data_IF_545496670857
#
_entry.id   IF_545496670857
#
_cell.length_a   1.000
_cell.length_b   1.000
_cell.length_c   1.000
_cell.angle_alpha   90.00
_cell.angle_beta   90.00
_cell.angle_gamma   90.00
#
_symmetry.space_group_name_H-M   'P 1'
#
loop_
_entity.id
_entity.type
_entity.pdbx_description
1 polymer ?
#
# COMPACT_ATOMS: atom_id res chain seq x y z
N UNK A 1 10.12 6.36 -11.93
CA UNK A 1 11.75 7.22 -12.55
C UNK A 1 12.03 7.12 -11.41
N UNK A 2 11.79 7.74 -10.34
CA UNK A 2 12.68 7.92 -8.53
C UNK A 2 13.26 6.59 -8.64
N UNK A 3 12.73 5.53 -8.49
CA UNK A 3 13.74 4.14 -8.07
C UNK A 3 14.69 3.75 -9.28
N UNK A 4 14.29 3.48 -10.14
CA UNK A 4 15.04 3.57 -11.15
C UNK A 4 16.39 4.30 -11.17
N UNK A 5 16.32 5.50 -11.38
CA UNK A 5 17.36 6.41 -10.89
C UNK A 5 18.08 6.14 -9.30
N UNK A 6 17.61 6.13 -8.68
CA UNK A 6 18.26 5.33 -7.09
C UNK A 6 18.92 4.53 -6.75
N UNK A 7 18.63 3.58 -7.73
CA UNK A 7 19.11 2.18 -8.02
C UNK A 7 20.16 2.04 -8.95
N UNK A 8 19.83 2.82 -9.48
CA UNK A 8 21.51 2.84 -10.95
C UNK A 8 22.18 3.99 -10.08
N UNK A 9 21.99 4.70 -8.94
CA UNK A 9 23.27 5.21 -8.14
C UNK A 9 23.23 4.36 -7.19
N UNK A 10 23.57 3.17 -7.11
CA UNK A 10 23.78 2.14 -5.92
C UNK A 10 23.07 2.82 -4.47
N UNK A 11 22.20 3.59 -4.67
CA UNK A 11 21.59 3.92 -3.45
C UNK A 11 19.97 3.16 -2.82
N UNK A 12 19.62 1.80 -3.82
CA UNK A 12 18.18 1.01 -3.57
C UNK A 12 19.52 -0.68 -3.95
N UNK A 13 20.06 -0.78 -3.09
CA UNK A 13 21.03 -2.53 -3.85
C UNK A 13 20.17 -3.85 -4.14
N UNK A 14 19.14 -3.43 -3.21
CA UNK A 14 18.07 -4.94 -3.44
C UNK A 14 17.56 -4.70 -4.84
N UNK A 15 17.00 -3.92 -4.71
CA UNK A 15 16.15 -3.69 -6.05
C UNK A 15 16.88 -3.13 -7.01
N UNK A 16 18.11 -2.88 -7.12
CA UNK A 16 18.86 -2.97 -8.37
C UNK A 16 19.27 -4.39 -8.66
N UNK A 17 19.37 -5.05 -7.73
CA UNK A 17 19.74 -6.62 -8.20
C UNK A 17 18.64 -7.23 -8.61
N UNK A 18 17.47 -6.78 -8.09
CA UNK A 18 16.26 -7.37 -8.69
C UNK A 18 15.67 -6.73 -10.34
N UNK A 19 16.20 -5.58 -10.35
CA UNK A 19 16.22 -5.53 -11.99
C UNK A 19 17.24 -6.00 -12.78
N UNK A 20 18.10 -6.26 -12.62
CA UNK A 20 19.77 -6.76 -13.25
C UNK A 20 19.06 -8.25 -13.54
N UNK A 21 18.90 -8.50 -12.48
CA UNK A 21 18.16 -10.30 -12.62
C UNK A 21 17.42 -10.92 -13.08
N UNK A 22 16.31 -9.59 -12.76
CA UNK A 22 14.52 -9.79 -13.49
C UNK A 22 14.22 -8.79 -14.79
N UNK A 23 13.34 -9.01 -15.26
CA UNK A 23 12.68 -8.58 -15.85
C UNK A 23 11.85 -7.38 -15.91
N UNK A 24 12.48 -5.89 -16.03
CA UNK A 24 11.82 -4.78 -15.58
C UNK A 24 11.24 -3.96 -16.85
N UNK A 25 9.98 -3.10 -17.02
CA UNK A 25 9.65 -2.33 -17.56
C UNK A 25 8.45 -1.29 -17.11
N UNK A 26 8.58 -0.61 -18.55
CA UNK A 26 7.04 0.58 -17.71
C UNK A 26 5.89 0.10 -17.85
N UNK A 27 5.13 0.15 -16.98
CA UNK A 27 3.70 -0.30 -17.39
C UNK A 27 2.73 0.94 -17.51
N UNK A 28 1.78 0.73 -17.95
CA UNK A 28 0.92 1.21 -18.21
C UNK A 28 -0.35 1.72 -17.38
N UNK A 29 -0.99 2.93 -16.44
CA UNK A 29 -1.63 2.73 -15.55
C UNK A 29 -3.38 2.51 -16.28
N UNK A 30 -4.52 2.36 -15.98
CA UNK A 30 -5.38 2.32 -16.09
C UNK A 30 -6.09 3.62 -16.54
N UNK A 31 -6.84 3.80 -17.69
CA UNK A 31 -7.42 4.75 -17.94
C UNK A 31 -7.79 6.35 -17.34
N UNK A 32 -8.51 5.84 -16.35
CA UNK A 32 -8.21 6.81 -14.85
C UNK A 32 -7.32 7.37 -14.18
N UNK A 33 -6.29 6.73 -14.02
CA UNK A 33 -5.20 6.60 -13.70
C UNK A 33 -5.49 7.06 -11.90
N UNK A 34 -6.23 6.63 -11.56
CA UNK A 34 -6.60 6.45 -9.94
C UNK A 34 -6.43 4.74 -9.25
N UNK A 35 -5.69 5.54 -8.48
CA UNK A 35 -5.10 4.02 -7.27
C UNK A 35 -6.17 3.22 -6.80
N UNK A 36 -8.04 3.69 -6.77
CA UNK A 36 -8.93 2.56 -6.55
C UNK A 36 -8.81 1.96 -7.56
N UNK A 37 -9.15 2.30 -8.96
CA UNK A 37 -9.38 1.85 -10.46
C UNK A 37 -7.76 1.04 -10.64
N UNK A 38 -6.79 1.40 -10.49
CA UNK A 38 -5.49 0.96 -10.53
C UNK A 38 -5.45 -0.33 -9.84
N UNK A 39 -5.72 -0.36 -8.77
CA UNK A 39 -5.05 -1.26 -7.59
C UNK A 39 -6.30 -2.89 -7.38
N UNK A 40 -7.86 -2.78 -8.20
CA UNK A 40 -8.50 -3.36 -8.57
C UNK A 40 -8.53 -4.02 -9.46
N UNK A 41 -7.53 -3.07 -10.45
CA UNK A 41 -7.30 -3.85 -11.99
C UNK A 41 -6.05 -4.62 -11.77
N UNK A 42 -5.26 -4.73 -10.69
CA UNK A 42 -4.14 -5.43 -10.55
C UNK A 42 -4.61 -6.29 -10.03
N UNK A 43 -5.15 -6.50 -9.05
CA UNK A 43 -5.68 -7.52 -8.58
C UNK A 43 -7.14 -8.50 -9.29
N UNK A 44 -7.55 -8.08 -10.24
CA UNK A 44 -8.60 -8.67 -10.93
C UNK A 44 -7.88 -9.08 -12.19
N UNK A 45 -7.14 -8.54 -12.90
CA UNK A 45 -6.74 -8.58 -14.05
C UNK A 45 -7.61 -7.56 -15.22
N UNK A 46 -8.93 -7.04 -15.09
CA UNK A 46 -9.83 -7.12 -15.82
C UNK A 46 -9.84 -5.45 -15.67
N UNK A 47 -10.46 -4.59 -16.80
CA UNK A 47 -9.87 -3.00 -16.96
C UNK A 47 -11.53 -2.62 -15.62
N UNK A 48 -11.40 -1.17 -15.04
CA UNK A 48 -12.29 -0.58 -14.58
C UNK A 48 -14.25 -0.79 -15.17
N UNK A 49 -14.28 -1.25 -16.55
CA UNK A 49 -15.55 -1.22 -16.64
C UNK A 49 -16.51 -2.46 -16.44
N UNK A 50 -15.32 -4.20 -16.01
CA UNK A 50 -15.63 -4.89 -15.98
C UNK A 50 -15.30 -5.53 -14.57
N UNK A 51 -14.16 -4.43 -13.82
CA UNK A 51 -14.62 -4.62 -12.32
C UNK A 51 -15.28 -4.21 -11.32
N UNK A 52 -16.11 -2.88 -12.51
CA UNK A 52 -16.94 -2.06 -11.41
C UNK A 52 -16.45 -0.79 -10.75
N UNK A 53 -15.18 -0.85 -10.43
CA UNK A 53 -14.86 0.59 -9.08
C UNK A 53 -13.96 1.36 -9.77
N UNK A 54 -14.34 2.58 -10.25
CA UNK A 54 -13.78 3.36 -11.24
C UNK A 54 -12.99 4.52 -9.73
N UNK A 55 -13.43 4.96 -9.02
CA UNK A 55 -12.70 5.98 -7.93
C UNK A 55 -13.13 5.68 -5.95
N UNK A 56 -12.53 6.31 -5.47
CA UNK A 56 -12.70 5.92 -3.85
C UNK A 56 -14.35 6.49 -3.88
N UNK A 57 -14.41 7.91 -4.50
CA UNK A 57 -16.31 7.57 -3.60
C UNK A 57 -16.93 7.92 -5.43
N UNK A 58 -17.90 7.17 -5.22
CA UNK A 58 -19.38 6.51 -6.60
C UNK A 58 -20.23 7.10 -6.52
N UNK A 59 -20.87 8.06 -7.48
CA UNK A 59 -22.64 8.47 -6.94
C UNK A 59 -22.91 6.65 -6.82
N UNK A 60 -24.40 6.88 -5.98
CA UNK A 60 -25.12 6.04 -6.22
C UNK A 60 -26.32 6.25 -7.46
N UNK A 61 -26.34 5.54 -8.42
CA UNK A 61 -27.36 5.84 -9.02
C UNK A 61 -28.33 6.37 -8.98
N UNK A 62 -29.21 6.92 -9.81
CA UNK A 62 -30.19 7.79 -9.37
C UNK A 62 -30.46 9.03 -7.93
N UNK A 63 -28.89 9.16 -7.37
CA UNK A 63 -29.22 10.17 -6.38
C UNK A 63 -27.98 10.86 -6.40
N UNK A 64 -28.19 12.11 -5.73
CA UNK A 64 -27.00 12.89 -5.57
C UNK A 64 -25.88 12.35 -4.24
N UNK A 65 -26.17 11.56 -3.74
CA UNK A 65 -25.09 10.89 -2.61
C UNK A 65 -23.46 10.18 -3.20
N UNK A 66 -22.88 10.02 -2.26
CA UNK A 66 -21.90 9.70 -2.53
C UNK A 66 -21.60 8.17 -2.11
N UNK A 67 -21.20 6.87 -2.22
CA UNK A 67 -20.25 6.33 -1.58
C UNK A 67 -19.02 5.57 -1.75
N UNK A 68 -18.53 5.08 -0.27
CA UNK A 68 -17.14 4.30 -0.59
C UNK A 68 -17.20 3.05 -0.93
N UNK A 69 -16.96 2.75 -2.61
CA UNK A 69 -16.69 1.33 -3.02
C UNK A 69 -15.70 0.81 -2.43
N UNK A 70 -16.29 -0.63 -1.84
CA UNK A 70 -15.42 -2.11 -1.71
C UNK A 70 -15.05 -2.80 -1.66
N UNK A 71 -14.49 -3.71 -1.33
CA UNK A 71 -13.98 -5.33 -2.39
C UNK A 71 -15.80 -6.09 -2.25
N UNK A 72 -16.41 -5.56 -1.16
CA UNK A 72 -18.17 -5.95 -2.01
C UNK A 72 -18.67 -5.73 -3.21
N UNK A 73 -18.20 -4.52 -3.63
CA UNK A 73 -18.66 -3.79 -4.93
C UNK A 73 -18.22 -4.59 -6.24
N UNK A 74 -16.79 -4.92 -6.50
CA UNK A 74 -15.89 -5.65 -7.04
C UNK A 74 -16.86 -6.58 -7.67
N UNK A 75 -16.92 -6.50 -8.87
CA UNK A 75 -17.38 -7.35 -10.01
C UNK A 75 -16.90 -8.89 -10.82
N UNK A 76 -15.35 -8.81 -10.51
CA UNK A 76 -14.50 -9.69 -10.75
C UNK A 76 -13.71 -10.51 -9.90
N UNK A 77 -13.40 -11.51 -9.98
CA UNK A 77 -12.67 -12.39 -8.36
C UNK A 77 -10.95 -11.73 -8.91
N UNK A 78 -10.96 -11.53 -7.26
CA UNK A 78 -9.31 -11.21 -7.40
C UNK A 78 -7.92 -12.68 -7.73
N UNK A 79 -7.05 -12.37 -8.56
CA UNK A 79 -6.02 -13.19 -8.93
C UNK A 79 -6.12 -14.27 -7.36
N UNK A 80 -5.98 -13.70 -6.43
CA UNK A 80 -5.55 -15.07 -4.99
C UNK A 80 -6.92 -15.54 -4.56
N UNK A 81 -8.22 -15.23 -5.33
CA UNK A 81 -9.38 -15.97 -5.19
C UNK A 81 -9.53 -17.09 -6.04
N UNK A 82 -9.20 -16.36 -7.35
CA UNK A 82 -8.77 -17.74 -8.51
C UNK A 82 -8.35 -18.66 -7.73
N UNK A 83 -6.48 -18.68 -7.57
CA UNK A 83 -5.82 -19.31 -6.99
C UNK A 83 -5.81 -19.85 -6.28
N UNK A 84 -6.83 -19.48 -5.29
CA UNK A 84 -7.69 -20.06 -3.87
C UNK A 84 -8.39 -21.13 -4.40
N UNK A 85 -9.31 -21.05 -5.32
CA UNK A 85 -10.29 -21.88 -6.10
C UNK A 85 -9.57 -23.11 -7.02
N UNK A 86 -8.55 -22.84 -7.04
CA UNK A 86 -7.27 -23.79 -7.97
C UNK A 86 -6.47 -24.92 -6.62
N UNK A 87 -7.17 -24.34 -5.44
CA UNK A 87 -6.31 -25.29 -4.21
C UNK A 87 -5.16 -24.45 -3.80
N UNK A 88 -4.85 -23.39 -4.44
CA UNK A 88 -3.43 -22.78 -4.15
C UNK A 88 -3.95 -22.05 -2.66
N UNK A 89 -2.77 -22.04 -1.72
CA UNK A 89 -2.79 -20.80 -0.74
C UNK A 89 -2.31 -19.91 -1.03
N UNK A 90 -2.63 -19.12 -0.42
CA UNK A 90 -2.25 -17.32 -0.51
C UNK A 90 -2.43 -16.47 0.99
N UNK A 91 -1.29 -15.53 0.76
CA UNK A 91 -1.12 -14.51 1.93
C UNK A 91 -1.10 -13.25 0.92
N UNK A 92 -2.15 -12.48 1.62
CA UNK A 92 -2.54 -11.27 0.41
C UNK A 92 -2.47 -10.13 1.96
N UNK A 93 -1.59 -8.85 2.21
CA UNK A 93 -1.36 -8.15 3.51
C UNK A 93 -1.01 -6.61 2.38
N UNK A 94 -2.00 -6.33 3.09
CA UNK A 94 -2.38 -4.56 3.31
C UNK A 94 -2.54 -3.95 1.82
N UNK A 95 -3.14 -5.04 0.39
CA UNK A 95 -3.58 -4.56 -0.73
C UNK A 95 -4.86 -3.60 -0.69
N UNK A 96 -4.40 -2.67 -1.62
CA UNK A 96 -5.71 -1.19 -1.59
C UNK A 96 -6.82 -1.67 -2.01
N UNK A 97 -8.36 -1.60 -1.50
CA UNK A 97 -9.38 -1.97 -2.11
C UNK A 97 -9.58 -3.28 -1.84
N UNK A 98 -8.95 -4.14 -0.40
CA UNK A 98 -9.33 -5.25 -0.60
C UNK A 98 -10.50 -5.56 1.09
N UNK A 99 -10.62 -3.92 1.43
CA UNK A 99 -11.72 -4.27 2.98
C UNK A 99 -13.05 -4.09 2.18
N UNK A 100 -13.98 -5.21 2.90
CA UNK A 100 -13.97 -5.94 3.43
C UNK A 100 -13.22 -7.38 2.99
N UNK A 101 -12.10 -8.48 3.95
CA UNK A 101 -11.46 -9.16 2.95
C UNK A 101 -12.22 -10.10 2.78
N UNK A 102 -12.71 -10.52 1.64
CA UNK A 102 -13.01 -11.65 0.69
C UNK A 102 -12.39 -12.95 1.43
N UNK A 103 -13.76 -14.02 1.40
CA UNK A 103 -13.35 -15.15 1.75
C UNK A 103 -12.04 -15.71 0.55
N UNK A 104 -10.82 -16.30 0.71
CA UNK A 104 -10.35 -17.11 -0.31
C UNK A 104 -9.28 -18.15 0.64
N UNK A 105 -8.81 -19.23 0.09
CA UNK A 105 -7.57 -19.93 0.58
C UNK A 105 -6.85 -19.31 0.67
N UNK A 106 -6.69 -19.09 1.90
CA UNK A 106 -5.18 -18.01 2.69
C UNK A 106 -5.32 -17.32 3.88
N UNK A 107 -4.58 -16.51 4.05
CA UNK A 107 -4.69 -15.61 5.04
C UNK A 107 -4.26 -14.13 4.60
N UNK A 108 -5.51 -13.01 4.68
CA UNK A 108 -5.72 -11.94 4.47
C UNK A 108 -5.88 -10.72 5.44
N UNK A 109 -5.22 -9.72 5.19
CA UNK A 109 -4.90 -8.41 5.80
C UNK A 109 -5.38 -7.26 5.20
N UNK A 110 -6.67 -6.82 5.72
CA UNK A 110 -6.68 -5.71 4.32
C UNK A 110 -6.38 -4.18 4.44
N UNK A 111 -6.71 -3.86 3.65
CA UNK A 111 -6.07 -2.14 3.63
C UNK A 111 -6.13 -1.05 4.48
N UNK A 112 -5.78 0.35 4.24
CA UNK A 112 -5.87 1.06 5.44
C UNK A 112 -7.57 1.74 5.19
N UNK A 113 -8.14 1.55 4.07
CA UNK A 113 -9.53 1.91 3.93
C UNK A 113 -10.73 0.95 4.98
N UNK A 114 -10.07 0.11 5.64
CA UNK A 114 -10.81 -0.12 6.74
C UNK A 114 -10.91 0.74 7.81
N UNK A 115 -12.28 1.04 8.49
CA UNK A 115 -12.62 2.09 9.46
C UNK A 115 -11.27 1.65 10.92
N UNK A 116 -11.39 0.62 10.91
CA UNK A 116 -10.07 -0.21 11.80
C UNK A 116 -9.76 -1.29 11.73
N UNK A 117 -9.04 -1.74 12.44
CA UNK A 117 -8.55 -3.28 12.76
C UNK A 117 -9.89 -4.26 13.53
N UNK A 118 -10.41 -3.51 14.17
CA UNK A 118 -11.27 -3.98 14.88
C UNK A 118 -13.06 -3.86 14.10
N UNK A 119 -13.04 -3.83 12.93
CA UNK A 119 -13.90 -4.06 12.33
C UNK A 119 -14.30 -4.94 11.29
N UNK A 120 -15.30 -6.02 11.82
CA UNK A 120 -15.82 -7.59 10.74
C UNK A 120 -14.84 -7.10 9.48
N UNK A 121 -14.13 -8.50 8.95
CA UNK A 121 -13.75 -8.46 7.51
C UNK A 121 -12.48 -7.52 7.14
N UNK A 122 -11.89 -7.08 8.38
CA UNK A 122 -10.47 -6.36 8.38
C UNK A 122 -9.19 -7.53 8.19
N UNK A 123 -9.59 -8.98 8.59
CA UNK A 123 -8.39 -9.83 8.41
C UNK A 123 -9.11 -11.27 8.30
N UNK A 124 -8.77 -12.09 7.40
CA UNK A 124 -9.15 -14.06 7.01
C UNK A 124 -7.97 -14.73 7.90
N UNK A 125 -8.33 -15.16 8.46
CA UNK A 125 -9.51 -15.84 9.25
C UNK A 125 -9.74 -14.29 10.47
N UNK A 126 -10.94 -14.22 10.96
CA UNK A 126 -11.31 -12.68 11.48
C UNK A 126 -10.34 -13.02 12.92
N UNK A 127 -10.39 -13.76 13.34
CA UNK A 127 -9.55 -13.83 14.89
C UNK A 127 -8.04 -13.44 14.53
N UNK A 128 -7.23 -13.42 13.61
CA UNK A 128 -5.64 -12.73 13.25
C UNK A 128 -5.75 -11.46 13.26
N UNK A 129 -6.86 -10.60 13.36
CA UNK A 129 -6.65 -9.07 13.93
C UNK A 129 -6.60 -8.93 14.81
N UNK A 130 -6.58 -9.28 16.26
CA UNK A 130 -6.51 -9.03 17.59
C UNK A 130 -4.95 -9.99 17.65
N UNK A 131 -4.89 -10.74 16.96
CA UNK A 131 -3.38 -11.68 17.48
C UNK A 131 -2.55 -10.17 16.57
N UNK A 132 -2.50 -9.54 15.51
CA UNK A 132 -1.63 -8.46 15.03
C UNK A 132 -1.59 -7.54 15.98
N UNK A 133 -2.76 -6.81 16.05
CA UNK A 133 -3.05 -5.76 17.05
C UNK A 133 -2.34 -6.02 18.70
N UNK A 134 -2.40 -7.05 19.15
CA UNK A 134 -1.84 -7.39 20.16
C UNK A 134 -0.20 -7.58 19.95
N UNK A 135 0.51 -8.32 19.22
CA UNK A 135 1.72 -7.91 18.55
C UNK A 135 2.50 -6.86 18.03
N UNK A 136 2.25 -6.21 17.62
CA UNK A 136 2.42 -5.00 16.54
C UNK A 136 1.70 -3.81 17.11
N UNK A 137 0.85 -3.92 17.63
CA UNK A 137 0.01 -2.44 18.03
C UNK A 137 -0.55 -2.35 17.00
N UNK A 138 -1.18 -0.60 16.86
CA UNK A 138 -2.21 -0.24 15.67
C UNK A 138 -1.43 0.47 14.89
N UNK A 139 -0.12 0.40 15.10
CA UNK A 139 0.99 1.51 14.11
C UNK A 139 1.25 1.00 12.43
N UNK A 140 1.28 -0.40 12.33
CA UNK A 140 1.31 -1.18 11.07
C UNK A 140 -0.29 -0.52 10.41
N UNK A 141 -1.64 -0.46 10.95
CA UNK A 141 -2.64 0.12 10.33
C UNK A 141 -2.54 1.93 9.80
N UNK A 142 -2.21 2.17 9.86
CA UNK A 142 -1.86 3.82 9.72
C UNK A 142 -2.90 5.15 10.04
N UNK A 143 -2.57 5.33 11.13
CA UNK A 143 -2.36 6.80 11.34
C UNK A 143 -1.10 8.04 10.43
N UNK A 144 -1.16 7.00 9.18
CA UNK A 144 -0.38 7.28 8.45
C UNK A 144 -1.12 8.87 7.63
N UNK A 145 -2.61 8.64 7.40
CA UNK A 145 -2.88 9.67 6.22
C UNK A 145 -4.15 10.69 8.14
N UNK A 146 -3.25 10.94 8.77
CA UNK A 146 -4.12 11.89 9.97
C UNK A 146 -3.93 13.30 9.34
N UNK A 147 -4.64 14.19 9.47
CA UNK A 147 -4.41 15.60 8.50
C UNK A 147 -3.82 15.83 7.78
N UNK A 148 -3.33 16.37 6.76
CA UNK A 148 -2.10 17.21 6.06
C UNK A 148 -1.03 17.55 6.72
N UNK A 149 -0.17 17.28 7.20
CA UNK A 149 0.86 17.82 7.71
C UNK A 149 0.65 18.87 7.09
N UNK A 150 0.44 19.74 8.59
CA UNK A 150 0.55 21.62 8.33
C UNK A 150 2.43 21.86 7.63
N UNK A 151 2.27 22.85 6.96
CA UNK A 151 3.92 23.12 6.51
C UNK A 151 5.03 23.96 7.49
N UNK A 152 4.55 23.19 8.84
CA UNK A 152 6.06 22.88 9.96
C UNK A 152 6.96 21.88 9.97
N UNK A 153 8.02 21.97 9.57
CA UNK A 153 9.56 21.21 10.07
C UNK A 153 9.39 20.35 10.74
N UNK A 154 8.83 20.71 11.92
CA UNK A 154 8.94 19.92 13.04
C UNK A 154 7.83 18.31 12.73
N UNK A 155 6.74 18.63 12.13
CA UNK A 155 6.06 17.89 11.74
C UNK A 155 6.26 16.94 10.61
N UNK A 156 6.77 17.44 9.52
CA UNK A 156 7.70 16.59 8.52
C UNK A 156 8.52 15.75 9.44
N UNK A 157 9.08 16.26 10.24
CA UNK A 157 10.48 15.10 10.96
C UNK A 157 9.20 14.20 11.68
N UNK A 158 8.40 14.43 12.19
CA UNK A 158 7.66 13.21 13.10
C UNK A 158 7.06 12.70 12.02
N UNK A 159 6.24 12.98 10.88
CA UNK A 159 5.61 11.70 9.93
C UNK A 159 6.89 11.16 9.26
N UNK A 160 8.14 11.58 9.01
CA UNK A 160 9.30 10.62 8.29
C UNK A 160 9.60 9.92 9.58
N UNK A 161 9.89 10.19 10.37
CA UNK A 161 9.87 8.78 11.76
C UNK A 161 9.05 7.91 11.65
N UNK A 162 7.60 8.26 11.92
CA UNK A 162 6.22 7.08 11.73
C UNK A 162 6.46 6.22 10.62
N UNK A 163 6.55 7.22 9.41
CA UNK A 163 6.88 6.30 8.25
C UNK A 163 8.38 5.12 7.79
N UNK A 164 9.12 5.27 8.65
CA UNK A 164 10.44 4.77 9.16
C UNK A 164 9.73 3.21 10.09
N UNK A 165 9.38 4.13 10.92
CA UNK A 165 8.36 2.76 12.02
C UNK A 165 7.69 1.87 11.45
N UNK A 166 6.33 2.36 10.49
CA UNK A 166 5.43 1.94 9.60
C UNK A 166 6.12 0.76 9.07
N UNK A 167 7.13 1.43 7.98
CA UNK A 167 7.72 0.22 7.13
C UNK A 167 8.06 -0.88 7.84
N UNK A 168 9.12 -0.53 9.02
CA UNK A 168 9.48 -1.92 9.40
C UNK A 168 8.43 -2.80 10.48
N UNK A 169 7.54 -2.20 10.90
CA UNK A 169 6.45 -2.65 11.17
C UNK A 169 5.79 -3.76 10.25
N UNK A 170 5.79 -3.03 9.16
CA UNK A 170 4.85 -3.76 7.95
C UNK A 170 5.80 -5.35 7.51
N UNK A 171 7.07 -5.20 7.30
CA UNK A 171 7.79 -6.19 7.33
C UNK A 171 8.19 -7.62 8.25
N UNK A 172 7.66 -6.51 9.50
CA UNK A 172 7.83 -7.63 10.68
C UNK A 172 6.27 -8.31 10.54
N UNK A 173 5.48 -7.56 10.33
CA UNK A 173 4.00 -8.75 10.36
C UNK A 173 4.22 -9.58 8.84
N UNK A 174 4.61 -8.95 7.81
CA UNK A 174 4.86 -10.19 6.73
C UNK A 174 5.70 -10.93 7.08
N UNK A 175 7.03 -11.12 7.74
CA UNK A 175 8.16 -12.25 8.09
C UNK A 175 6.52 -13.09 9.02
N UNK A 176 6.31 -12.28 10.17
CA UNK A 176 5.54 -13.35 10.95
C UNK A 176 4.46 -13.90 10.65
N UNK A 177 3.45 -13.49 9.41
CA UNK A 177 2.71 -14.44 8.72
C UNK A 177 3.22 -15.59 7.40
N UNK A 178 4.19 -15.03 6.89
CA UNK A 178 5.43 -15.74 5.99
C UNK A 178 5.64 -17.37 6.98
N UNK A 179 6.30 -17.12 8.33
CA UNK A 179 6.99 -17.63 9.32
C UNK A 179 5.81 -18.98 9.64
N UNK A 180 4.47 -18.53 9.66
CA UNK A 180 3.65 -19.51 10.18
C UNK A 180 3.07 -20.72 9.37
N UNK A 181 3.13 -20.68 7.91
CA UNK A 181 2.59 -21.66 6.90
C UNK A 181 3.36 -21.73 5.66
N UNK A 182 3.14 -22.72 5.39
CA UNK A 182 3.72 -22.41 3.32
C UNK A 182 2.64 -21.55 2.66
N UNK A 183 3.30 -20.61 2.28
CA UNK A 183 1.81 -20.36 0.82
C UNK A 183 2.74 -20.22 -0.38
N UNK A 184 2.07 -20.65 -1.58
CA UNK A 184 2.54 -20.77 -2.33
C UNK A 184 2.21 -19.63 -3.16
N UNK A 185 1.22 -18.25 -2.89
CA UNK A 185 1.29 -16.83 -3.72
C UNK A 185 1.57 -16.52 -2.36
N UNK A 186 2.52 -14.85 -2.30
CA UNK A 186 2.75 -13.77 -1.51
C UNK A 186 2.11 -12.98 -2.18
N UNK A 187 1.30 -11.94 -1.98
CA UNK A 187 1.18 -10.10 -2.41
C UNK A 187 0.59 -9.32 -1.02
N UNK A 188 2.22 -8.56 -0.75
CA UNK A 188 2.26 -7.53 0.09
C UNK A 188 2.45 -6.12 -0.43
N UNK A 189 1.54 -4.77 0.41
CA UNK A 189 2.02 -3.83 -0.03
C UNK A 189 2.66 -2.76 0.85
N UNK A 190 3.62 -2.59 0.70
CA UNK A 190 4.51 -0.87 1.72
C UNK A 190 3.70 0.10 1.52
N UNK A 191 2.62 0.76 1.48
CA UNK A 191 1.90 2.15 1.22
C UNK A 191 2.63 3.18 1.78
N UNK A 192 3.33 2.63 2.53
CA UNK A 192 4.51 4.06 3.58
C UNK A 192 5.04 4.74 2.38
N UNK A 193 5.85 3.77 0.85
CA UNK A 193 6.46 4.82 -0.41
C UNK A 193 5.21 6.02 -1.26
N UNK A 194 4.23 5.87 -0.78
CA UNK A 194 3.27 6.41 -1.70
C UNK A 194 3.25 7.17 -0.62
N UNK A 195 2.68 7.43 0.76
CA UNK A 195 2.80 8.26 1.48
C UNK A 195 3.77 9.27 1.61
N UNK A 196 5.19 8.83 1.65
CA UNK A 196 5.96 9.26 1.65
C UNK A 196 6.27 10.17 0.33
N UNK A 197 5.87 10.18 -0.56
CA UNK A 197 5.47 10.58 -1.74
C UNK A 197 4.94 12.12 -1.56
N UNK A 198 3.60 11.77 -1.51
CA UNK A 198 2.32 12.80 -0.62
C UNK A 198 3.20 13.89 -0.37
N UNK A 199 3.86 13.17 1.05
CA UNK A 199 4.12 14.18 2.27
C UNK A 199 5.23 15.29 2.02
N UNK A 200 6.55 14.00 1.51
CA UNK A 200 8.02 14.92 1.55
C UNK A 200 8.36 14.84 -0.24
N UNK A 201 7.45 15.12 -0.93
CA UNK A 201 8.23 15.60 -2.40
C UNK A 201 7.74 17.18 -2.59
N UNK A 202 7.51 17.94 -1.62
CA UNK A 202 7.96 19.42 -2.46
C UNK A 202 9.74 19.64 -1.38
N UNK A 203 9.91 18.61 -0.46
CA UNK A 203 11.37 18.93 0.15
C UNK A 203 12.08 18.68 -0.63
N UNK A 204 11.92 17.06 -1.36
CA UNK A 204 13.14 16.49 -2.40
C UNK A 204 13.02 17.20 -3.71
N UNK A 205 12.60 17.71 -4.54
CA UNK A 205 12.24 17.97 -6.16
C UNK A 205 12.57 19.56 -5.96
N UNK A 206 13.89 20.02 -5.96
CA UNK A 206 14.19 21.32 -6.22
C UNK A 206 13.09 22.08 -7.22
N UNK A 207 12.33 21.54 -8.40
CA UNK A 207 11.59 21.78 -9.23
C UNK A 207 10.32 22.12 -8.92
N UNK A 208 9.87 22.13 -7.55
CA UNK A 208 8.22 21.77 -7.19
C UNK A 208 8.07 23.41 -6.32
N UNK A 209 7.08 23.66 -6.84
CA UNK A 209 6.29 25.03 -6.51
C UNK A 209 6.50 25.38 -5.18
N UNK A 210 6.60 24.67 -4.33
CA UNK A 210 6.57 24.62 -2.43
C UNK A 210 8.04 24.07 -1.91
N UNK A 211 9.21 24.03 -2.86
CA UNK A 211 10.27 23.36 -2.29
C UNK A 211 10.65 24.73 -1.53
N UNK A 212 10.80 23.78 -0.26
CA UNK A 212 11.89 24.84 1.18
C UNK A 212 13.44 24.09 0.61
N UNK A 213 14.27 24.86 0.31
CA UNK A 213 15.61 24.68 0.68
C UNK A 213 16.32 24.86 1.38
N UNK A 214 15.63 25.80 2.60
CA UNK A 214 16.07 25.64 3.75
C UNK A 214 15.95 24.48 4.54
N UNK A 215 15.22 23.56 4.44
CA UNK A 215 14.56 22.59 5.24
C UNK A 215 15.52 21.54 5.34
N UNK A 216 16.06 21.17 6.62
CA UNK A 216 16.77 20.34 7.27
C UNK A 216 17.39 19.09 6.18
N UNK A 217 18.71 18.50 5.81
CA UNK A 217 18.96 17.70 4.56
C UNK A 217 18.62 16.50 4.78
N UNK A 218 18.33 15.84 5.88
CA UNK A 218 17.34 15.20 6.65
C UNK A 218 16.23 14.73 6.25
N UNK A 219 15.33 15.70 6.05
CA UNK A 219 13.83 16.19 5.92
C UNK A 219 13.98 15.55 4.08
N UNK A 220 14.75 16.61 3.06
CA UNK A 220 15.36 16.77 2.00
C UNK A 220 15.58 15.20 1.36
N UNK A 221 16.35 14.41 2.28
CA UNK A 221 16.63 13.13 1.76
C UNK A 221 15.59 11.54 2.22
N UNK A 222 14.56 12.51 2.77
CA UNK A 222 13.70 11.80 3.79
C UNK A 222 12.63 10.70 2.82
N UNK A 223 12.47 11.41 1.68
CA UNK A 223 11.49 10.44 0.78
C UNK A 223 13.01 9.36 -0.09
N UNK A 224 14.19 9.21 -0.10
CA UNK A 224 15.06 8.40 -0.27
C UNK A 224 15.10 7.17 0.99
N UNK A 225 15.25 8.05 2.28
CA UNK A 225 15.20 7.28 3.51
C UNK A 225 14.54 6.24 3.02
N UNK A 226 13.02 6.57 3.00
CA UNK A 226 11.61 5.33 3.36
C UNK A 226 12.24 4.48 2.02
N UNK A 227 12.72 4.85 1.09
CA UNK A 227 12.57 4.13 -0.01
C UNK A 227 13.28 2.63 0.38
N UNK A 228 14.68 3.40 0.88
CA UNK A 228 15.85 2.64 1.46
C UNK A 228 15.66 1.88 2.53
N UNK A 229 14.77 2.08 3.18
CA UNK A 229 13.83 1.09 4.54
C UNK A 229 13.49 0.18 3.74
N UNK A 230 12.90 -0.19 2.60
CA UNK A 230 11.98 -0.81 2.06
C UNK A 230 12.83 -1.66 0.99
N UNK A 231 13.95 -1.53 0.84
CA UNK A 231 15.37 -1.75 -0.22
C UNK A 231 15.87 -2.89 1.06
N UNK A 232 15.85 -1.91 2.65
CA UNK A 232 16.94 -3.33 3.44
C UNK A 232 16.08 -4.56 3.46
#
# INVERSE_FOLDING_TARGET
ELLMRWASAGKLPTLAGCIERGASGRLLSTYNQLSSSAWVTIATGVNPGAHGIYNFQERIPGQYRLTLPTSADRRSPAFWETAGGAGRRGLVVRVPMTYPMRRFNGVGVSDWLAPSPRHPGFTQPPELAAELVARFGWAFWGELWGDSPPHQAGRYAQALRQLLGSCSTSFSVFKHLLDRERFELFFGVVPETDVASHVLWHLHDPSHPAHDPSAPQSLRDGLLAVYQRVDD
#
